data_IF_522874531764
#
_entry.id   IF_522874531764
#
_cell.length_a   1.000
_cell.length_b   1.000
_cell.length_c   1.000
_cell.angle_alpha   90.00
_cell.angle_beta   90.00
_cell.angle_gamma   90.00
#
_symmetry.space_group_name_H-M   'P 1'
#
loop_
_entity.id
_entity.type
_entity.pdbx_description
1 polymer ?
#
# COMPACT_ATOMS: atom_id res chain seq x y z
N UNK A 1 5.01 19.02 11.32
CA UNK A 1 4.30 18.03 11.76
C UNK A 1 4.69 16.89 10.95
N UNK A 2 5.18 15.49 11.26
CA UNK A 2 5.38 14.42 11.21
C UNK A 2 4.77 13.67 11.14
N UNK A 3 4.26 13.00 9.20
CA UNK A 3 3.18 11.91 9.20
C UNK A 3 3.71 10.55 9.35
N UNK A 4 4.30 9.96 10.37
CA UNK A 4 5.12 8.90 10.40
C UNK A 4 4.21 7.60 11.31
N UNK A 5 2.53 8.38 11.66
CA UNK A 5 1.55 7.29 12.19
C UNK A 5 0.77 6.96 10.69
N UNK A 6 0.71 5.36 10.55
CA UNK A 6 0.21 4.82 9.71
C UNK A 6 -1.27 5.32 9.02
N UNK A 7 -2.13 5.66 10.24
CA UNK A 7 -3.38 6.24 9.58
C UNK A 7 -3.22 7.84 8.81
N UNK A 8 -2.72 8.39 9.50
CA UNK A 8 -2.24 9.97 8.92
C UNK A 8 -2.16 9.69 7.38
N UNK A 9 -0.70 9.11 7.36
CA UNK A 9 0.07 8.60 5.72
C UNK A 9 -1.25 7.73 4.95
N UNK A 10 -2.09 6.90 5.12
CA UNK A 10 -2.98 6.21 4.61
C UNK A 10 -3.46 7.26 3.63
N UNK A 11 -3.87 8.49 4.12
CA UNK A 11 -4.98 9.35 3.27
C UNK A 11 -4.22 10.06 2.13
N UNK A 12 -2.69 9.64 1.88
CA UNK A 12 -2.14 10.04 0.68
C UNK A 12 -1.96 8.97 -0.35
N UNK A 13 -2.73 8.15 0.09
CA UNK A 13 -2.28 6.88 -1.02
C UNK A 13 -3.72 6.54 -1.81
N UNK A 14 -5.20 7.60 -1.27
CA UNK A 14 -5.83 7.58 -2.04
C UNK A 14 -6.02 9.03 -3.19
N UNK A 15 -6.83 9.14 -4.57
CA UNK A 15 -6.24 10.78 -4.46
C UNK A 15 -5.17 11.47 -5.35
N UNK A 16 -4.10 10.45 -5.51
CA UNK A 16 -2.45 10.66 -5.08
C UNK A 16 -2.11 11.22 -5.67
N UNK A 17 -2.25 11.58 -7.26
CA UNK A 17 -1.99 11.82 -8.54
C UNK A 17 -1.22 13.28 -8.35
N UNK A 18 -1.63 14.22 -7.52
CA UNK A 18 -0.81 15.10 -7.17
C UNK A 18 0.33 15.06 -6.68
N UNK A 19 -0.08 14.92 -5.27
CA UNK A 19 1.24 14.37 -4.38
C UNK A 19 2.23 13.31 -5.07
N UNK A 20 1.93 12.41 -5.85
CA UNK A 20 2.64 11.61 -7.11
C UNK A 20 3.28 12.38 -7.63
N UNK A 21 2.66 13.33 -8.80
CA UNK A 21 3.61 14.34 -8.83
C UNK A 21 4.78 15.23 -9.03
N UNK A 22 4.63 15.32 -7.49
CA UNK A 22 5.70 16.21 -6.90
C UNK A 22 6.57 15.32 -6.18
N UNK A 23 6.67 13.96 -6.01
CA UNK A 23 7.43 13.20 -5.37
C UNK A 23 8.94 12.68 -6.28
N UNK A 24 9.89 12.45 -5.82
CA UNK A 24 10.96 11.69 -6.34
C UNK A 24 11.03 9.95 -7.21
N UNK A 25 10.14 10.02 -5.03
CA UNK A 25 10.24 8.60 -5.15
C UNK A 25 8.62 8.12 -4.47
N UNK A 26 8.25 6.91 -5.03
CA UNK A 26 7.07 6.70 -3.78
C UNK A 26 7.44 5.18 -3.56
N UNK A 27 6.32 4.28 -2.54
CA UNK A 27 6.14 2.91 -2.30
C UNK A 27 4.70 2.66 -2.18
N UNK A 28 4.88 1.20 -2.61
CA UNK A 28 4.08 0.11 -2.29
C UNK A 28 4.02 -0.13 -0.79
N UNK A 29 3.27 0.22 -0.36
CA UNK A 29 2.67 -0.68 1.42
C UNK A 29 2.29 -1.86 1.08
N UNK A 30 1.66 -2.52 -0.17
CA UNK A 30 0.96 -3.81 -0.45
C UNK A 30 2.75 -5.13 -0.65
N UNK A 31 3.38 -4.37 -1.85
CA UNK A 31 4.76 -5.35 -2.17
C UNK A 31 5.92 -5.25 -1.71
N UNK A 32 5.90 -4.02 -1.20
CA UNK A 32 6.91 -3.07 -0.34
C UNK A 32 7.98 -2.76 -1.10
N UNK A 33 7.53 -2.71 -2.56
CA UNK A 33 8.42 -1.86 -3.50
C UNK A 33 8.75 -0.68 -3.70
N UNK A 34 10.19 0.10 -3.60
CA UNK A 34 10.34 1.38 -3.20
C UNK A 34 10.41 1.98 -5.19
N UNK A 35 10.55 2.67 -6.22
CA UNK A 35 10.66 2.99 -7.44
C UNK A 35 10.07 4.63 -7.97
N UNK A 36 10.31 4.90 -8.44
CA UNK A 36 9.70 6.27 -9.09
C UNK A 36 8.37 6.35 -9.34
N UNK A 37 7.97 7.36 -9.35
CA UNK A 37 6.41 7.81 -9.64
C UNK A 37 6.43 7.87 -11.51
N UNK A 38 7.43 7.80 -12.34
CA UNK A 38 7.30 7.95 -13.32
C UNK A 38 7.16 6.68 -13.79
N UNK A 39 7.26 5.33 -13.62
CA UNK A 39 6.81 4.26 -13.87
C UNK A 39 5.30 4.02 -13.94
N UNK A 40 4.56 4.56 -13.16
CA UNK A 40 3.14 4.78 -12.78
C UNK A 40 2.55 4.85 -14.33
N UNK A 41 1.63 4.05 -14.92
CA UNK A 41 1.35 3.88 -16.35
C UNK A 41 -0.09 3.65 -15.82
N UNK A 42 -1.04 3.29 -15.22
CA UNK A 42 -2.33 2.93 -14.65
C UNK A 42 -2.89 3.19 -13.34
N UNK A 43 -3.90 4.06 -12.96
CA UNK A 43 -4.81 4.74 -12.73
C UNK A 43 -6.31 4.09 -12.20
N UNK A 44 -6.74 4.48 -11.23
CA UNK A 44 -8.16 4.89 -11.30
C UNK A 44 -8.98 5.80 -11.85
N UNK A 45 -9.18 5.64 -13.02
CA UNK A 45 -9.57 7.17 -13.26
C UNK A 45 -10.67 8.13 -12.44
N UNK A 46 -11.97 7.82 -11.88
CA UNK A 46 -12.61 8.39 -11.18
C UNK A 46 -11.93 8.84 -10.14
N UNK A 47 -11.34 8.12 -9.56
CA UNK A 47 -10.21 8.49 -8.22
C UNK A 47 -8.91 9.31 -8.32
N UNK A 48 -8.21 9.29 -9.35
CA UNK A 48 -7.06 9.87 -9.59
C UNK A 48 -6.01 8.91 -8.83
N UNK A 49 -5.91 7.93 -8.39
CA UNK A 49 -6.01 6.90 -7.69
C UNK A 49 -4.72 6.50 -8.24
N UNK A 50 -3.62 5.92 -8.39
CA UNK A 50 -2.11 5.17 -8.48
C UNK A 50 -2.37 3.53 -8.18
N UNK A 51 -2.40 2.94 -9.52
CA UNK A 51 -1.84 1.65 -9.18
C UNK A 51 -0.19 1.14 -9.11
N UNK A 52 0.02 0.53 -8.60
CA UNK A 52 1.24 0.04 -8.76
C UNK A 52 1.75 -1.03 -9.34
N UNK A 53 2.65 0.06 -10.03
CA UNK A 53 2.89 -1.68 -11.72
C UNK A 53 3.63 -2.44 -11.55
N UNK A 54 4.06 -2.93 -10.34
CA UNK A 54 4.41 -4.08 -9.89
C UNK A 54 3.30 -5.19 -9.36
N UNK A 55 2.32 -4.95 -8.60
CA UNK A 55 1.19 -5.88 -8.26
C UNK A 55 0.13 -5.50 -8.48
N UNK A 56 -0.78 -4.18 -9.12
CA UNK A 56 -1.53 -3.79 -9.46
C UNK A 56 -2.59 -2.84 -8.84
N UNK A 57 -1.95 -3.16 -7.51
CA UNK A 57 -2.88 -2.76 -6.10
C UNK A 57 -2.32 -1.38 -5.49
N UNK A 58 -3.59 -0.53 -5.46
CA UNK A 58 -4.02 0.83 -5.29
C UNK A 58 -3.62 1.68 -4.21
N UNK A 59 -2.51 1.05 -3.51
CA UNK A 59 -1.38 0.70 -2.26
C UNK A 59 -0.32 1.75 -2.47
N UNK A 60 -0.37 2.87 -2.66
CA UNK A 60 1.04 3.58 -3.12
C UNK A 60 1.23 5.06 -2.56
N UNK A 61 2.29 5.36 -1.58
CA UNK A 61 2.62 6.62 -0.77
C UNK A 61 3.25 7.24 -1.48
N UNK A 62 3.43 8.80 -1.92
CA UNK A 62 4.51 9.25 -2.09
C UNK A 62 5.64 9.45 -1.24
N UNK A 63 6.51 9.97 -1.19
CA UNK A 63 7.90 10.65 -0.61
C UNK A 63 7.53 12.23 -0.32
N UNK A 64 7.72 12.22 0.71
CA UNK A 64 8.37 13.86 0.95
C UNK A 64 8.83 13.68 2.29
N UNK A 65 9.10 15.35 2.72
CA UNK A 65 9.45 15.69 3.72
C UNK A 65 8.52 15.39 5.19
N UNK A 66 7.77 15.66 4.93
CA UNK A 66 6.36 14.91 6.13
C UNK A 66 6.69 13.62 6.24
N UNK A 67 6.36 12.59 5.11
CA UNK A 67 6.43 11.15 5.08
C UNK A 67 7.84 10.53 4.38
N UNK A 68 8.72 10.22 5.08
CA UNK A 68 9.80 10.16 4.72
C UNK A 68 9.77 9.07 4.21
N UNK A 69 10.10 8.40 3.16
CA UNK A 69 9.96 6.59 2.70
C UNK A 69 10.95 5.58 3.09
N UNK A 70 10.58 4.69 3.80
CA UNK A 70 11.27 3.81 4.23
C UNK A 70 10.68 2.15 4.38
N UNK A 71 11.65 0.97 3.62
CA UNK A 71 11.06 0.02 3.92
C UNK A 71 10.26 -0.46 4.88
N UNK A 72 11.18 0.08 6.34
CA UNK A 72 10.54 0.03 7.44
C UNK A 72 8.69 0.39 7.92
N UNK A 73 9.20 1.64 7.29
CA UNK A 73 7.61 2.37 7.28
C UNK A 73 6.21 1.84 6.24
N UNK A 74 6.60 1.36 5.24
CA UNK A 74 6.24 0.16 4.20
C UNK A 74 5.59 -0.91 5.14
N UNK A 75 6.54 -1.67 5.58
CA UNK A 75 6.40 -3.00 6.88
C UNK A 75 4.85 -2.27 7.56
N UNK A 76 5.39 -1.82 8.03
CA UNK A 76 3.91 -0.97 9.50
C UNK A 76 3.03 -0.60 8.62
N UNK A 77 2.80 -0.22 7.52
CA UNK A 77 1.34 0.44 6.49
C UNK A 77 1.00 -1.20 6.10
N UNK A 78 1.90 -1.97 5.61
CA UNK A 78 1.10 -3.62 5.33
C UNK A 78 0.84 -3.97 6.51
N UNK A 79 1.41 -4.28 7.85
CA UNK A 79 1.02 -4.58 9.20
C UNK A 79 -0.47 -4.08 9.44
N UNK A 80 -0.64 -2.61 9.20
CA UNK A 80 -1.76 -2.39 10.14
C UNK A 80 -3.05 -2.45 9.07
N UNK A 81 -3.05 -2.58 7.19
CA UNK A 81 -3.95 -2.35 6.09
C UNK A 81 -3.98 -3.53 5.61
N UNK A 82 -2.66 -4.80 5.85
CA UNK A 82 -3.33 -5.63 4.90
C UNK A 82 -3.26 -6.98 5.91
N UNK A 83 -2.41 -7.17 7.02
CA UNK A 83 -1.94 -8.08 7.88
C UNK A 83 -3.94 -9.08 7.89
N UNK A 84 -4.79 -8.38 8.47
CA UNK A 84 -5.93 -8.59 8.98
C UNK A 84 -6.55 -9.41 7.71
N UNK A 85 -6.38 -9.46 6.24
CA UNK A 85 -6.79 -9.75 5.25
C UNK A 85 -6.65 -11.32 4.92
N UNK A 86 -5.00 -11.55 5.69
CA UNK A 86 -5.10 -12.69 5.65
C UNK A 86 -5.19 -13.58 6.69
N UNK A 87 -5.61 -13.50 7.57
CA UNK A 87 -6.25 -14.07 8.86
C UNK A 87 -7.30 -14.64 8.40
N UNK A 88 -8.74 -14.11 7.49
CA UNK A 88 -10.04 -14.58 7.01
C UNK A 88 -9.45 -15.34 6.26
N UNK A 89 -8.76 -15.80 5.35
CA UNK A 89 -8.82 -16.32 4.20
C UNK A 89 -8.01 -17.80 4.39
N UNK A 90 -6.44 -17.60 4.98
CA UNK A 90 -6.01 -18.17 5.62
C UNK A 90 -6.96 -19.21 6.95
N UNK A 91 -7.42 -18.93 7.83
CA UNK A 91 -8.11 -19.38 9.00
C UNK A 91 -9.64 -20.54 7.64
N UNK A 92 -10.01 -19.64 7.27
CA UNK A 92 -10.82 -20.35 6.11
C UNK A 92 -10.45 -21.48 5.18
N UNK A 93 -9.25 -20.89 4.79
CA UNK A 93 -8.50 -22.33 4.00
C UNK A 93 -7.89 -23.57 5.14
N UNK A 94 -8.00 -23.31 6.59
CA UNK A 94 -7.32 -24.02 7.50
C UNK A 94 -8.68 -24.43 7.99
N UNK A 95 -9.63 -24.17 8.16
CA UNK A 95 -11.05 -24.56 8.71
C UNK A 95 -11.49 -25.64 7.60
N UNK A 96 -11.39 -25.29 6.96
CA UNK A 96 -12.08 -25.97 5.42
C UNK A 96 -10.89 -27.02 5.34
N UNK A 97 -9.65 -27.17 5.69
CA UNK A 97 -8.89 -28.59 5.50
C UNK A 97 -9.45 -29.52 6.85
N UNK A 98 -9.05 -28.89 8.02
CA UNK A 98 -9.31 -29.86 9.23
C UNK A 98 -10.78 -30.60 9.38
N UNK A 99 -12.21 -29.74 8.27
CA UNK A 99 -13.16 -30.19 8.58
C UNK A 99 -13.25 -31.16 7.41
N UNK A 100 -12.39 -31.74 7.28
CA UNK A 100 -12.46 -33.09 6.28
C UNK A 100 -11.35 -34.47 6.81
N UNK A 101 -11.14 -34.32 8.38
CA UNK A 101 -10.60 -35.01 9.36
C UNK A 101 -11.15 -35.37 10.69
N UNK A 102 -12.66 -35.90 10.14
CA UNK A 102 -13.41 -36.21 11.53
C UNK A 102 -14.84 -36.85 10.33
#
# INVERSE_FOLDING_TARGET
MNLSNVRHAHKYASSNKIWLAKAQRCGCFYCLEIFSPVEITNWLEMEDTALCPYCSVDALLPESSLLPLSKNFLEKMHQHWFEWAWQTVALRVFLRYNAFIE
#
